data_IF_233209531478
#
_entry.id   IF_233209531478
#
_cell.length_a   1.000
_cell.length_b   1.000
_cell.length_c   1.000
_cell.angle_alpha   90.00
_cell.angle_beta   90.00
_cell.angle_gamma   90.00
#
_symmetry.space_group_name_H-M   'P 1'
#
loop_
_entity.id
_entity.type
_entity.pdbx_description
1 polymer ?
#
# COMPACT_ATOMS: atom_id res chain seq x y z
N UNK A 1 5.34 -34.23 -2.98
CA UNK A 1 4.14 -32.89 -2.73
C UNK A 1 3.66 -32.89 -1.45
N UNK A 2 4.08 -34.29 -0.30
CA UNK A 2 3.46 -33.79 1.09
C UNK A 2 4.37 -32.77 2.07
N UNK A 3 5.22 -32.08 1.39
CA UNK A 3 6.02 -31.16 2.71
C UNK A 3 5.07 -29.67 2.54
N UNK A 4 4.41 -29.61 1.16
CA UNK A 4 3.64 -27.88 1.33
C UNK A 4 2.11 -27.94 2.30
N UNK A 5 1.76 -28.82 1.91
CA UNK A 5 0.29 -29.07 2.20
C UNK A 5 0.78 -29.24 4.51
N UNK A 6 1.46 -30.08 4.80
CA UNK A 6 2.12 -29.58 6.36
C UNK A 6 2.31 -28.64 6.25
N UNK A 7 3.31 -27.94 6.02
CA UNK A 7 3.68 -26.23 6.01
C UNK A 7 2.58 -25.15 5.87
N UNK A 8 1.26 -25.33 5.10
CA UNK A 8 0.36 -24.26 5.36
C UNK A 8 -0.20 -24.92 6.35
N UNK A 9 -0.43 -25.83 6.57
CA UNK A 9 -1.50 -26.26 7.92
C UNK A 9 -1.00 -26.00 9.14
N UNK A 10 0.55 -26.13 9.63
CA UNK A 10 1.21 -25.93 10.52
C UNK A 10 0.92 -24.09 10.79
N UNK A 11 1.44 -23.31 9.65
CA UNK A 11 1.04 -21.60 9.33
C UNK A 11 -0.54 -21.29 10.08
N UNK A 12 -1.35 -21.84 9.32
CA UNK A 12 -2.78 -20.97 9.51
C UNK A 12 -2.99 -22.05 11.22
N UNK A 13 -2.55 -23.01 11.77
CA UNK A 13 -2.50 -23.26 12.84
C UNK A 13 -1.91 -21.77 14.02
N UNK A 14 -1.06 -21.30 13.75
CA UNK A 14 0.02 -20.20 14.37
C UNK A 14 -1.08 -19.10 14.20
N UNK A 15 -1.67 -18.65 12.87
CA UNK A 15 -2.46 -17.90 12.69
C UNK A 15 -3.69 -17.78 13.36
N UNK A 16 -4.40 -19.00 13.69
CA UNK A 16 -5.53 -18.84 14.71
C UNK A 16 -4.95 -18.91 15.97
N UNK A 17 -3.82 -19.15 16.40
CA UNK A 17 -3.40 -18.54 17.88
C UNK A 17 -3.11 -17.74 18.62
N UNK A 18 -2.46 -17.29 17.34
CA UNK A 18 -1.46 -15.74 17.87
C UNK A 18 -1.64 -14.75 16.82
N UNK A 19 -2.40 -13.44 17.87
CA UNK A 19 -2.40 -12.09 17.27
C UNK A 19 -1.33 -11.56 16.54
N UNK A 20 -0.22 -11.88 16.93
CA UNK A 20 1.02 -10.95 16.69
C UNK A 20 1.27 -11.77 15.58
N UNK A 21 1.51 -13.30 15.23
CA UNK A 21 1.40 -14.26 13.82
C UNK A 21 0.72 -13.20 12.42
N UNK A 22 -0.67 -13.21 12.52
CA UNK A 22 -1.41 -12.94 12.34
C UNK A 22 -1.07 -11.28 10.93
N UNK A 23 -0.82 -10.18 12.15
CA UNK A 23 -0.03 -9.00 11.61
C UNK A 23 1.12 -9.11 11.06
N UNK A 24 2.26 -10.17 11.13
CA UNK A 24 3.15 -10.21 10.67
C UNK A 24 3.14 -11.24 9.35
N UNK A 25 2.09 -11.49 9.19
CA UNK A 25 1.76 -12.70 7.93
C UNK A 25 1.05 -11.28 7.01
N UNK A 26 0.58 -10.72 7.12
CA UNK A 26 -0.43 -9.35 6.88
C UNK A 26 0.71 -8.46 6.36
N UNK A 27 1.74 -8.12 6.94
CA UNK A 27 2.78 -7.47 6.74
C UNK A 27 3.78 -8.06 5.43
N UNK A 28 4.25 -9.49 5.55
CA UNK A 28 4.62 -10.15 4.61
C UNK A 28 4.08 -10.15 3.48
N UNK A 29 2.50 -10.00 3.17
CA UNK A 29 1.51 -10.25 1.83
C UNK A 29 2.22 -8.99 1.15
N UNK A 30 2.20 -7.99 1.89
CA UNK A 30 2.17 -6.77 1.26
C UNK A 30 4.03 -6.16 0.88
N UNK A 31 4.81 -6.72 1.59
CA UNK A 31 6.21 -7.21 1.19
C UNK A 31 6.15 -7.84 -0.49
N UNK A 32 5.77 -9.22 -0.23
CA UNK A 32 5.43 -9.23 -1.48
C UNK A 32 4.75 -8.71 -2.81
N UNK A 33 3.49 -8.12 -2.08
CA UNK A 33 2.97 -7.11 -3.23
C UNK A 33 3.61 -5.95 -3.77
N UNK A 34 4.29 -5.14 -2.62
CA UNK A 34 5.35 -4.11 -3.74
C UNK A 34 6.44 -4.68 -4.37
N UNK A 35 6.36 -6.18 -4.37
CA UNK A 35 7.73 -6.91 -5.06
C UNK A 35 7.22 -7.13 -6.21
N UNK A 36 6.14 -7.40 -6.36
CA UNK A 36 4.96 -7.79 -7.58
C UNK A 36 4.90 -9.36 -7.81
N UNK A 37 5.05 -9.90 -6.64
CA UNK A 37 4.73 -11.28 -6.66
C UNK A 37 3.76 -11.81 -5.99
N UNK A 38 2.53 -11.55 -6.69
CA UNK A 38 1.70 -11.44 -6.72
C UNK A 38 0.62 -12.59 -5.93
N UNK A 39 1.13 -13.53 -6.60
CA UNK A 39 0.75 -15.13 -6.59
C UNK A 39 1.52 -15.34 -4.96
N UNK A 40 2.47 -15.25 -4.68
CA UNK A 40 2.89 -14.94 -2.89
C UNK A 40 2.07 -14.43 -2.09
N UNK A 41 2.10 -13.52 -2.31
CA UNK A 41 1.10 -12.53 -1.20
C UNK A 41 -0.15 -13.26 -1.51
N UNK A 42 -1.16 -13.54 -2.65
CA UNK A 42 -2.04 -14.02 -2.16
C UNK A 42 -2.12 -15.28 -1.56
N UNK A 43 -0.89 -16.55 -1.90
CA UNK A 43 -1.36 -17.29 -0.97
C UNK A 43 -0.25 -17.42 0.56
N UNK A 44 0.01 -16.52 0.65
CA UNK A 44 0.01 -16.15 1.71
C UNK A 44 -1.40 -15.40 2.77
N UNK A 45 -1.86 -15.13 2.28
CA UNK A 45 -3.24 -14.57 2.24
C UNK A 45 -3.83 -15.01 2.50
N UNK A 46 -4.30 -16.06 1.85
CA UNK A 46 -5.29 -17.28 2.42
C UNK A 46 -4.82 -18.35 2.97
N UNK A 47 -3.49 -18.37 3.57
CA UNK A 47 -2.96 -19.11 4.49
C UNK A 47 -3.97 -17.75 6.18
N UNK A 48 -3.75 -17.28 6.08
CA UNK A 48 -4.47 -15.90 6.63
C UNK A 48 -5.48 -15.91 7.00
N UNK A 49 -6.24 -16.03 6.12
CA UNK A 49 -7.96 -15.78 6.15
C UNK A 49 -8.19 -17.43 6.14
N UNK A 50 -7.89 -18.54 6.05
CA UNK A 50 -8.37 -19.74 6.36
C UNK A 50 -8.06 -19.73 8.47
N UNK A 51 -6.73 -19.27 8.56
CA UNK A 51 -5.90 -19.69 10.15
C UNK A 51 -6.91 -18.41 10.86
N UNK A 52 -7.33 -17.18 10.02
CA UNK A 52 -8.04 -16.24 10.68
C UNK A 52 -9.61 -15.68 11.21
N UNK A 53 -10.11 -15.93 9.44
CA UNK A 53 -11.12 -15.24 9.08
C UNK A 53 -12.32 -15.88 8.91
N UNK A 54 -12.15 -16.98 7.84
CA UNK A 54 -12.92 -17.37 6.81
C UNK A 54 -13.12 -16.76 5.45
N UNK A 55 -13.04 -17.81 4.30
CA UNK A 55 -13.67 -16.63 3.46
C UNK A 55 -15.48 -16.43 3.33
N UNK A 56 -16.23 -17.43 4.30
CA UNK A 56 -17.37 -16.18 4.44
C UNK A 56 -17.72 -15.64 4.97
N UNK A 57 -16.87 -15.19 6.27
CA UNK A 57 -16.47 -13.82 6.62
C UNK A 57 -15.94 -12.63 5.78
N UNK A 58 -15.02 -13.06 5.26
CA UNK A 58 -14.54 -12.26 3.94
C UNK A 58 -15.26 -12.14 2.84
N UNK A 59 -15.85 -12.69 2.46
CA UNK A 59 -17.08 -12.60 1.33
C UNK A 59 -18.14 -11.50 1.47
N UNK A 60 -18.53 -11.54 3.38
CA UNK A 60 -19.64 -10.73 3.56
C UNK A 60 -18.96 -9.27 4.05
N UNK A 61 -17.19 -9.53 4.29
CA UNK A 61 -16.95 -8.02 4.32
C UNK A 61 -16.73 -7.27 3.03
N UNK A 62 -16.27 -7.58 2.25
CA UNK A 62 -15.89 -7.42 0.98
C UNK A 62 -17.26 -7.53 0.15
N UNK A 63 -18.25 -8.02 0.26
CA UNK A 63 -18.91 -7.96 -0.78
C UNK A 63 -18.82 -9.50 -2.01
N UNK A 64 -17.69 -10.00 -1.84
CA UNK A 64 -17.65 -10.93 -2.72
C UNK A 64 -18.20 -12.43 -2.92
N UNK A 65 -18.41 -13.36 -3.69
CA UNK A 65 -18.57 -14.56 -2.83
C UNK A 65 -17.43 -15.29 -2.11
N UNK A 66 -17.38 -16.12 -1.23
CA UNK A 66 -16.40 -16.66 -0.45
C UNK A 66 -15.64 -17.82 -1.97
N UNK A 67 -16.58 -18.54 -3.03
CA UNK A 67 -15.77 -19.72 -4.02
C UNK A 67 -15.28 -18.76 -4.87
N UNK A 68 -15.24 -17.34 -4.98
CA UNK A 68 -14.46 -16.62 -5.87
C UNK A 68 -13.01 -16.00 -5.04
N UNK A 69 -13.52 -15.86 -3.82
CA UNK A 69 -11.89 -15.11 -3.24
C UNK A 69 -11.33 -16.30 -2.81
N UNK A 70 -11.76 -17.60 -2.66
CA UNK A 70 -10.75 -19.15 -2.79
C UNK A 70 -10.14 -19.52 -3.99
N UNK A 71 -11.23 -19.08 -5.18
CA UNK A 71 -10.65 -19.64 -6.13
C UNK A 71 -9.43 -18.21 -6.33
N UNK A 72 -9.61 -17.16 -6.11
CA UNK A 72 -8.62 -16.09 -6.46
C UNK A 72 -7.22 -16.04 -5.52
N UNK A 73 -7.13 -16.84 -4.54
CA UNK A 73 -5.79 -16.66 -3.53
C UNK A 73 -5.46 -18.22 -3.41
N UNK A 74 -6.02 -18.87 -4.41
CA UNK A 74 -5.61 -20.60 -4.23
C UNK A 74 -4.20 -20.84 -5.02
N UNK A 75 -3.98 -22.19 -5.12
CA UNK A 75 -2.57 -22.45 -5.63
C UNK A 75 -2.59 -22.29 -7.49
N UNK A 76 -3.31 -22.18 -8.06
CA UNK A 76 -3.76 -21.95 -9.63
C UNK A 76 -4.65 -20.34 -9.83
N UNK A 77 -4.54 -19.80 -8.48
CA UNK A 77 -5.46 -18.53 -8.25
C UNK A 77 -4.39 -17.00 -9.19
N UNK A 78 -4.85 -16.10 -10.23
CA UNK A 78 -4.21 -15.14 -10.32
C UNK A 78 -4.60 -13.69 -9.30
N UNK A 79 -4.33 -13.36 -8.04
CA UNK A 79 -4.66 -12.46 -7.55
C UNK A 79 -4.04 -11.26 -8.52
N UNK A 80 -4.44 -9.94 -8.65
CA UNK A 80 -3.84 -9.04 -8.91
C UNK A 80 -3.51 -8.06 -7.79
N UNK A 81 -2.51 -7.31 -7.99
CA UNK A 81 -2.13 -6.54 -6.67
C UNK A 81 -2.93 -5.81 -5.92
N UNK A 82 -3.96 -5.39 -6.49
CA UNK A 82 -5.17 -4.04 -6.34
C UNK A 82 -5.80 -4.78 -5.20
N UNK A 83 -6.67 -5.84 -6.23
CA UNK A 83 -7.45 -6.72 -5.04
C UNK A 83 -6.67 -7.33 -3.87
N UNK A 84 -5.72 -7.42 -3.69
CA UNK A 84 -4.89 -7.91 -2.63
C UNK A 84 -4.34 -7.20 -1.61
N UNK A 85 -4.06 -5.44 -2.07
CA UNK A 85 -4.08 -4.45 -0.99
C UNK A 85 -5.55 -4.23 -0.61
N UNK A 86 -6.38 -3.82 -1.63
CA UNK A 86 -7.46 -3.69 -0.59
C UNK A 86 -8.09 -4.82 0.29
N UNK A 87 -8.17 -6.20 0.07
CA UNK A 87 -7.93 -7.31 1.55
C UNK A 87 -7.19 -6.93 2.35
N UNK A 88 -6.22 -6.97 1.80
CA UNK A 88 -4.84 -6.51 3.01
C UNK A 88 -5.28 -5.27 3.65
N UNK A 89 -5.52 -4.41 3.46
CA UNK A 89 -5.99 -3.24 4.01
C UNK A 89 -7.03 -3.37 5.38
N UNK A 90 -8.37 -3.77 4.46
CA UNK A 90 -9.54 -4.19 5.24
C UNK A 90 -9.59 -5.23 6.59
N UNK A 91 -8.29 -6.25 6.26
CA UNK A 91 -8.18 -7.12 7.14
C UNK A 91 -7.06 -6.51 8.27
N UNK A 92 -6.17 -5.58 8.41
CA UNK A 92 -5.55 -4.54 8.64
C UNK A 92 -6.60 -4.31 9.82
N UNK A 93 -7.59 -3.51 9.37
CA UNK A 93 -8.34 -2.71 9.92
C UNK A 93 -9.42 -3.18 10.84
N UNK A 94 -9.44 -4.67 10.10
CA UNK A 94 -10.65 -5.70 11.22
C UNK A 94 -9.39 -5.73 12.82
N UNK A 95 -7.98 -6.40 12.79
CA UNK A 95 -7.24 -6.74 14.00
C UNK A 95 -6.99 -5.24 14.25
N UNK A 96 -7.63 -4.29 13.98
CA UNK A 96 -6.93 -2.95 14.55
C UNK A 96 -5.21 -2.58 14.38
N UNK A 97 -5.09 -2.66 13.25
CA UNK A 97 -3.73 -2.40 12.84
C UNK A 97 -3.23 -1.51 11.98
N UNK A 98 -2.67 -0.15 12.02
CA UNK A 98 -2.74 0.50 11.33
C UNK A 98 -1.51 0.29 10.25
N UNK A 99 -1.39 0.42 8.94
CA UNK A 99 -0.94 0.46 8.04
C UNK A 99 -0.40 1.62 7.62
N UNK A 100 1.02 1.95 7.47
CA UNK A 100 1.97 2.99 7.36
C UNK A 100 3.13 2.87 6.39
N UNK A 101 3.23 3.88 5.06
CA UNK A 101 4.45 4.01 4.24
C UNK A 101 5.31 4.59 4.24
N UNK A 102 6.23 4.12 3.72
CA UNK A 102 7.80 4.39 3.88
C UNK A 102 7.90 4.64 1.96
N UNK A 103 9.09 5.29 1.35
CA UNK A 103 9.78 4.76 -0.13
C UNK A 103 10.95 5.36 0.48
N UNK A 104 12.25 4.50 -0.51
CA UNK A 104 13.80 4.74 0.14
C UNK A 104 13.92 4.98 -1.29
N UNK A 105 14.97 5.38 -1.84
CA UNK A 105 15.81 5.39 -3.39
C UNK A 105 17.17 4.51 -2.60
N UNK A 106 16.78 3.09 -3.60
CA UNK A 106 18.44 2.19 -3.45
C UNK A 106 19.73 3.27 -4.30
N UNK A 107 20.07 3.72 -3.55
CA UNK A 107 21.15 3.98 -4.20
C UNK A 107 22.32 2.97 -3.56
N UNK A 108 22.95 2.26 -4.58
CA UNK A 108 23.81 1.12 -4.28
C UNK A 108 22.84 -0.76 -4.01
N UNK A 109 23.70 -1.37 -5.40
CA UNK A 109 23.32 -2.88 -4.89
C UNK A 109 23.67 -3.69 -4.17
N UNK A 110 22.91 -4.36 -3.73
CA UNK A 110 23.21 -6.17 -3.76
C UNK A 110 21.82 -6.46 -2.06
N UNK A 111 21.24 -7.48 -2.79
CA UNK A 111 20.30 -7.94 -1.99
C UNK A 111 20.23 -8.54 -0.62
N UNK A 112 21.53 -9.14 -0.01
CA UNK A 112 21.78 -9.42 1.21
C UNK A 112 21.99 -8.20 2.01
N UNK A 113 21.96 -6.85 2.01
CA UNK A 113 21.75 -6.05 2.61
C UNK A 113 20.41 -5.51 2.93
N UNK A 114 19.47 -5.84 2.42
CA UNK A 114 18.31 -5.11 2.13
C UNK A 114 17.13 -5.78 3.73
N UNK A 115 17.51 -6.73 4.24
CA UNK A 115 16.74 -7.15 5.23
C UNK A 115 17.57 -6.54 6.96
N UNK A 116 18.53 -6.24 6.73
CA UNK A 116 19.27 -5.84 7.97
C UNK A 116 19.18 -4.26 7.57
N UNK A 117 18.85 -3.67 6.52
CA UNK A 117 18.56 -2.05 6.00
C UNK A 117 17.08 -2.08 6.46
N UNK A 118 16.17 -2.56 6.60
CA UNK A 118 15.15 -2.55 6.59
C UNK A 118 14.82 -2.46 8.05
N UNK A 119 15.39 -3.51 9.21
CA UNK A 119 14.96 -3.69 10.36
C UNK A 119 16.14 -2.06 10.95
N UNK A 120 16.76 -1.39 10.44
CA UNK A 120 17.69 -0.62 11.30
C UNK A 120 17.10 0.62 10.46
N UNK A 121 15.75 1.13 9.20
CA UNK A 121 15.05 2.09 8.81
C UNK A 121 13.77 2.20 10.00
N UNK A 122 13.21 0.54 9.93
CA UNK A 122 12.25 0.40 10.86
C UNK A 122 12.51 1.12 12.60
N UNK A 123 13.84 1.30 12.63
CA UNK A 123 14.11 2.04 14.13
C UNK A 123 14.90 3.31 13.52
N UNK A 124 15.06 4.04 12.61
CA UNK A 124 15.14 5.21 12.43
C UNK A 124 13.76 5.98 11.86
N UNK A 125 13.05 5.00 11.18
CA UNK A 125 11.86 5.96 10.34
C UNK A 125 10.82 6.14 12.11
N UNK A 126 11.05 5.42 12.68
CA UNK A 126 9.81 5.33 13.86
C UNK A 126 10.42 6.69 14.66
N UNK A 127 11.61 7.36 14.73
CA UNK A 127 12.23 8.76 14.93
C UNK A 127 12.20 9.63 14.13
N UNK A 128 12.10 9.36 13.11
CA UNK A 128 12.35 10.73 11.70
C UNK A 128 10.99 10.71 11.87
N UNK A 129 10.11 9.58 11.88
CA UNK A 129 8.54 10.27 12.01
C UNK A 129 7.90 10.74 12.78
N UNK A 130 8.77 10.63 14.25
CA UNK A 130 7.54 11.98 15.13
C UNK A 130 7.93 12.70 14.41
N UNK A 131 9.10 13.69 13.77
CA UNK A 131 9.51 14.85 13.33
C UNK A 131 8.79 15.21 11.87
N UNK A 132 8.55 14.36 11.09
CA UNK A 132 7.57 13.94 9.72
C UNK A 132 6.07 14.01 10.53
N UNK A 133 5.29 13.68 11.32
CA UNK A 133 4.01 13.97 11.80
C UNK A 133 4.12 15.24 11.91
N UNK A 134 4.75 15.66 13.00
CA UNK A 134 4.50 17.62 13.45
C UNK A 134 4.95 18.42 12.23
N UNK A 135 6.05 18.07 11.19
CA UNK A 135 6.16 18.96 10.09
C UNK A 135 4.79 19.19 9.37
N UNK A 136 4.01 17.96 9.11
CA UNK A 136 2.98 17.36 8.66
C UNK A 136 1.91 17.96 8.57
N UNK A 137 1.96 17.97 9.70
CA UNK A 137 0.03 18.60 10.77
C UNK A 137 0.57 20.40 10.53
N UNK A 138 1.87 20.53 10.59
CA UNK A 138 1.73 21.95 10.13
C UNK A 138 1.32 22.53 8.56
N UNK A 139 1.87 21.63 7.61
CA UNK A 139 2.01 21.78 6.26
C UNK A 139 0.30 21.46 5.98
N UNK A 140 -0.42 20.31 6.49
CA UNK A 140 -1.73 20.10 6.04
C UNK A 140 -2.77 21.30 6.38
N UNK A 141 -2.32 22.63 7.35
CA UNK A 141 -3.36 23.49 7.10
C UNK A 141 -2.97 24.88 6.59
N UNK A 142 -1.66 24.34 5.58
CA UNK A 142 -1.33 25.22 4.29
C UNK A 142 -2.38 24.52 3.57
N UNK A 143 -3.38 25.38 3.34
CA UNK A 143 -5.00 25.17 2.34
C UNK A 143 -4.09 25.80 0.86
N UNK A 144 -4.67 25.10 0.10
CA UNK A 144 -4.65 25.31 -1.54
C UNK A 144 -5.27 26.03 -1.96
N UNK A 145 -5.18 27.33 -2.00
CA UNK A 145 -6.03 28.36 -2.61
C UNK A 145 -5.52 28.40 -4.50
N UNK A 146 -6.76 28.58 -5.31
CA UNK A 146 -6.63 27.84 -6.45
C UNK A 146 -5.11 28.77 -7.02
N UNK A 147 -4.15 30.00 -6.64
CA UNK A 147 -3.24 30.29 -6.91
C UNK A 147 -2.31 29.20 -6.79
N UNK A 148 -2.06 28.27 -5.70
CA UNK A 148 -1.15 27.35 -5.18
C UNK A 148 -0.78 25.78 -6.26
N UNK A 149 -1.78 25.67 -6.94
CA UNK A 149 -2.20 24.60 -7.71
C UNK A 149 -1.02 24.34 -8.80
N UNK A 150 -0.80 25.83 -9.68
CA UNK A 150 0.25 26.10 -10.65
C UNK A 150 1.47 26.22 -10.21
N UNK A 151 2.24 26.28 -8.29
CA UNK A 151 3.00 26.48 -8.05
C UNK A 151 3.52 24.87 -7.74
N UNK A 152 2.52 23.99 -7.24
CA UNK A 152 2.55 22.69 -6.91
C UNK A 152 2.96 21.67 -8.04
N UNK A 153 1.82 22.00 -9.38
CA UNK A 153 2.42 21.34 -10.74
C UNK A 153 3.85 21.66 -11.47
N UNK A 154 3.95 22.66 -11.05
CA UNK A 154 5.51 23.09 -11.63
C UNK A 154 6.27 22.48 -10.96
N UNK A 155 6.81 22.34 -9.55
CA UNK A 155 7.30 21.84 -8.71
C UNK A 155 6.95 19.78 -9.19
N UNK A 156 5.65 19.26 -9.20
CA UNK A 156 6.01 18.35 -9.83
C UNK A 156 7.16 17.93 -11.02
N UNK A 157 6.66 18.64 -11.97
CA UNK A 157 7.75 19.01 -13.32
C UNK A 157 9.21 18.85 -12.72
N UNK A 158 9.14 19.41 -11.91
CA UNK A 158 11.04 20.05 -12.02
C UNK A 158 11.70 19.30 -10.72
N UNK A 159 10.98 18.63 -9.85
CA UNK A 159 11.75 18.28 -8.83
C UNK A 159 11.10 16.87 -8.46
N UNK A 160 12.12 15.75 -8.27
CA UNK A 160 11.63 14.16 -8.47
C UNK A 160 11.47 13.76 -6.99
N UNK A 161 12.23 14.71 -6.17
CA UNK A 161 11.63 14.17 -4.36
C UNK A 161 10.60 14.25 -4.28
N UNK A 162 9.95 15.45 -5.41
CA UNK A 162 8.22 16.00 -4.78
C UNK A 162 7.75 15.15 -5.39
N UNK A 163 8.07 14.44 -6.47
CA UNK A 163 7.27 13.80 -7.49
C UNK A 163 6.80 11.80 -6.72
N UNK A 164 7.92 11.47 -5.64
CA UNK A 164 8.14 10.45 -4.98
C UNK A 164 7.20 10.63 -3.76
N UNK A 165 6.92 12.18 -3.14
CA UNK A 165 6.23 12.67 -1.89
C UNK A 165 4.84 12.26 -2.65
N UNK A 166 4.62 12.97 -3.70
CA UNK A 166 2.88 12.91 -4.17
C UNK A 166 2.54 11.39 -4.16
N UNK A 167 3.54 10.34 -4.75
CA UNK A 167 2.70 9.23 -5.09
C UNK A 167 3.02 8.41 -3.65
N UNK A 168 3.75 8.85 -2.59
CA UNK A 168 3.45 7.99 -1.59
C UNK A 168 2.31 8.46 -0.50
N UNK A 169 2.32 9.83 -0.48
CA UNK A 169 0.63 11.26 -0.59
C UNK A 169 -0.38 9.97 -1.00
N UNK A 170 -0.14 9.83 -1.85
CA UNK A 170 -1.46 8.87 -2.69
C UNK A 170 -1.82 7.32 -1.97
N UNK A 171 -0.51 6.60 -1.67
CA UNK A 171 -1.10 5.80 -0.92
C UNK A 171 -1.44 5.70 0.41
N UNK A 172 -0.97 6.72 1.40
CA UNK A 172 -1.92 7.28 2.53
C UNK A 172 -3.08 7.65 2.22
N UNK A 173 -3.55 8.09 1.58
CA UNK A 173 -4.77 8.20 1.38
C UNK A 173 -5.56 6.86 1.34
N UNK A 174 -5.28 5.51 0.35
CA UNK A 174 -5.95 5.03 -0.42
C UNK A 174 -5.60 3.80 1.01
N UNK A 175 -5.01 3.86 2.20
CA UNK A 175 -4.86 3.33 3.38
C UNK A 175 -5.96 3.75 4.25
N UNK A 176 -6.39 4.99 4.17
CA UNK A 176 -7.21 5.91 4.45
C UNK A 176 -8.61 5.60 4.25
N UNK A 177 -8.81 4.75 3.17
CA UNK A 177 -10.02 5.01 2.40
C UNK A 177 -10.93 6.10 1.39
N UNK A 178 -9.50 7.16 1.55
CA UNK A 178 -9.84 8.18 0.51
C UNK A 178 -9.71 8.05 -0.62
N UNK A 179 -9.89 7.45 -1.42
CA UNK A 179 -9.57 6.68 -2.78
C UNK A 179 -9.94 8.21 -3.96
N UNK A 180 -10.94 9.08 -3.54
CA UNK A 180 -10.90 10.45 -4.27
C UNK A 180 -9.84 11.19 -4.47
N UNK A 181 -9.48 11.32 -3.64
CA UNK A 181 -8.47 11.72 -3.06
C UNK A 181 -7.51 11.44 -3.66
N UNK A 182 -6.62 10.65 -3.66
CA UNK A 182 -5.92 9.71 -3.93
C UNK A 182 -5.45 9.53 -5.49
N UNK A 183 -7.00 9.76 -5.70
CA UNK A 183 -6.97 9.71 -7.52
C UNK A 183 -6.61 10.92 -7.89
N UNK A 184 -6.94 12.13 -7.39
CA UNK A 184 -6.93 13.68 -7.96
C UNK A 184 -5.66 13.92 -7.36
N UNK A 185 -4.72 13.38 -6.82
CA UNK A 185 -3.54 13.63 -6.29
C UNK A 185 -2.70 12.75 -7.85
N UNK A 186 -3.30 11.69 -7.65
CA UNK A 186 -2.48 11.22 -8.61
C UNK A 186 -2.89 11.89 -10.06
N UNK A 187 -3.71 12.44 -10.22
CA UNK A 187 -4.00 13.41 -11.51
C UNK A 187 -2.88 14.14 -11.51
N UNK A 188 -2.58 14.98 -10.50
CA UNK A 188 -1.98 16.16 -10.43
C UNK A 188 -0.74 15.95 -10.54
N UNK A 189 -0.12 14.27 -9.98
CA UNK A 189 1.61 13.73 -10.72
C UNK A 189 0.91 13.65 -12.08
N UNK A 190 0.29 13.02 -12.65
CA UNK A 190 0.36 12.15 -13.87
C UNK A 190 0.55 13.16 -14.76
N UNK A 191 -0.26 14.65 -14.94
CA UNK A 191 -0.23 16.05 -15.47
C UNK A 191 0.80 16.72 -15.57
N UNK A 192 1.77 16.43 -13.93
CA UNK A 192 2.89 16.71 -14.18
C UNK A 192 4.18 16.29 -14.37
N UNK A 193 4.31 14.92 -14.23
CA UNK A 193 5.07 14.01 -14.52
C UNK A 193 5.63 13.28 -15.71
N UNK A 194 4.16 12.54 -16.07
CA UNK A 194 4.37 11.30 -16.84
C UNK A 194 3.33 11.79 -18.59
N UNK A 195 2.25 12.10 -18.12
CA UNK A 195 1.08 12.43 -19.04
C UNK A 195 0.17 11.17 -19.44
N UNK A 196 -0.86 11.10 -20.00
CA UNK A 196 -1.72 10.11 -19.51
C UNK A 196 -1.48 9.12 -20.53
N UNK A 197 -0.70 10.17 -22.15
CA UNK A 197 -0.05 8.80 -23.20
C UNK A 197 0.79 8.11 -22.71
N UNK A 198 1.54 8.13 -22.13
CA UNK A 198 2.53 7.48 -21.65
C UNK A 198 2.30 6.82 -20.25
N UNK A 199 0.98 7.40 -19.41
CA UNK A 199 0.33 6.23 -18.71
C UNK A 199 -0.30 5.04 -19.12
N UNK A 200 -0.98 5.52 -19.97
CA UNK A 200 -1.95 4.44 -21.42
C UNK A 200 -0.88 3.59 -21.65
N UNK A 201 0.39 3.79 -22.26
CA UNK A 201 1.14 2.88 -22.91
C UNK A 201 1.69 1.97 -21.96
N UNK A 202 1.99 2.93 -20.39
CA UNK A 202 2.41 1.54 -19.73
C UNK A 202 1.35 0.85 -18.69
N UNK A 203 0.51 1.00 -18.97
CA UNK A 203 -0.46 0.09 -18.32
C UNK A 203 -1.57 -0.61 -19.16
N UNK A 204 -1.51 -0.24 -20.30
CA UNK A 204 -2.24 -0.84 -21.67
C UNK A 204 -3.67 -0.58 -21.59
N UNK A 205 -4.21 0.81 -20.84
CA UNK A 205 -5.09 1.67 -21.19
C UNK A 205 -5.44 2.33 -21.94
N UNK A 206 -6.28 2.82 -22.16
CA UNK A 206 -6.59 4.19 -23.39
C UNK A 206 -6.61 5.77 -22.15
N UNK A 207 -5.50 6.87 -22.76
CA UNK A 207 -5.66 8.23 -21.89
C UNK A 207 -7.02 8.39 -21.25
N UNK A 208 -8.38 8.58 -22.49
CA UNK A 208 -9.36 8.94 -21.83
C UNK A 208 -10.04 8.15 -20.69
N UNK A 209 -9.71 7.11 -20.57
CA UNK A 209 -10.44 6.12 -19.51
C UNK A 209 -9.36 6.52 -18.10
N UNK A 210 -8.17 6.65 -18.28
CA UNK A 210 -7.48 7.15 -17.19
C UNK A 210 -7.79 8.69 -16.74
N UNK A 211 -8.01 9.32 -17.83
CA UNK A 211 -8.25 10.75 -17.52
C UNK A 211 -9.53 10.86 -16.80
N UNK A 212 -11.07 10.29 -17.10
CA UNK A 212 -12.01 9.66 -16.60
C UNK A 212 -12.18 9.24 -14.86
N UNK A 213 -11.50 7.89 -15.05
CA UNK A 213 -11.14 7.25 -13.61
C UNK A 213 -10.17 8.21 -12.73
N UNK A 214 -9.47 9.38 -12.88
CA UNK A 214 -8.81 9.42 -12.13
C UNK A 214 -9.15 11.46 -12.16
N UNK A 215 -10.56 11.51 -12.71
CA UNK A 215 -10.96 13.02 -12.54
C UNK A 215 -12.21 13.33 -11.66
N UNK A 216 -12.74 14.74 -11.16
CA UNK A 216 -13.68 14.73 -10.03
C UNK A 216 -15.05 14.26 -10.55
N UNK A 217 -15.25 13.57 -11.33
CA UNK A 217 -16.29 12.76 -10.92
C UNK A 217 -15.97 11.14 -11.76
N UNK A 218 -14.69 10.63 -11.39
CA UNK A 218 -13.96 10.04 -11.41
C UNK A 218 -14.86 8.93 -10.38
N UNK A 219 -14.53 7.49 -10.01
CA UNK A 219 -14.88 6.73 -9.34
C UNK A 219 -13.39 5.67 -9.35
N UNK A 220 -12.35 6.04 -8.72
CA UNK A 220 -11.40 5.58 -8.68
C UNK A 220 -11.45 4.02 -7.36
N UNK A 221 -10.68 3.34 -7.85
CA UNK A 221 -10.74 2.15 -6.56
C UNK A 221 -9.50 1.49 -6.48
N UNK A 222 -9.27 1.64 -5.06
CA UNK A 222 -8.15 1.69 -4.05
C UNK A 222 -6.75 0.81 -4.90
N UNK A 223 -7.71 -0.45 -5.01
CA UNK A 223 -6.83 -1.43 -5.72
C UNK A 223 -6.52 -0.73 -7.21
N UNK A 224 -7.25 -0.33 -8.19
CA UNK A 224 -6.48 -0.05 -9.28
C UNK A 224 -5.43 1.54 -9.03
N UNK A 225 -5.87 2.41 -8.02
CA UNK A 225 -4.69 3.17 -8.11
C UNK A 225 -3.60 3.07 -7.36
N UNK A 226 -3.44 1.66 -6.60
CA UNK A 226 -2.18 1.24 -5.84
C UNK A 226 -0.97 0.72 -7.18
N UNK A 227 -2.23 -0.49 -7.85
CA UNK A 227 -1.24 -0.78 -9.05
C UNK A 227 -0.74 0.59 -10.25
N UNK A 228 -1.50 1.59 -9.79
CA UNK A 228 -0.70 2.37 -10.90
C UNK A 228 0.08 3.55 -10.00
N UNK A 229 -0.17 3.33 -8.61
CA UNK A 229 0.79 4.07 -7.89
C UNK A 229 2.41 3.41 -7.85
N UNK A 230 2.27 1.67 -7.95
CA UNK A 230 3.49 0.89 -7.96
C UNK A 230 4.73 1.15 -9.03
N UNK A 231 3.76 1.09 -10.22
CA UNK A 231 4.31 1.30 -11.96
C UNK A 231 4.47 2.55 -11.56
N UNK A 232 4.28 3.34 -10.99
CA UNK A 232 4.83 5.24 -10.98
C UNK A 232 6.36 5.06 -10.09
N UNK A 233 5.72 4.57 -8.91
CA UNK A 233 7.24 4.51 -8.34
C UNK A 233 8.03 3.74 -8.68
N UNK A 234 8.18 2.25 -9.80
CA UNK A 234 9.14 2.04 -10.16
C UNK A 234 9.66 2.60 -11.70
N UNK A 235 8.77 3.90 -12.09
CA UNK A 235 9.62 4.42 -12.75
C UNK A 235 10.46 5.49 -12.63
N UNK A 236 9.73 6.11 -11.14
CA UNK A 236 10.95 6.91 -10.72
C UNK A 236 12.18 6.38 -9.73
N UNK A 237 12.33 5.16 -9.65
CA UNK A 237 12.90 4.32 -9.34
C UNK A 237 13.54 4.77 -7.77
N UNK A 238 11.91 4.74 -7.54
CA UNK A 238 11.73 4.54 -6.09
C UNK A 238 11.22 3.13 -5.47
N UNK A 239 11.36 2.82 -4.11
CA UNK A 239 11.09 1.03 -3.74
C UNK A 239 10.05 1.95 -2.69
N UNK A 240 8.64 1.88 -3.00
CA UNK A 240 7.59 1.79 -1.48
C UNK A 240 8.39 0.54 -0.53
N UNK A 241 7.73 0.93 0.71
CA UNK A 241 8.02 -0.44 1.93
C UNK A 241 6.47 0.20 2.49
N UNK A 242 5.80 -0.73 2.95
CA UNK A 242 4.63 -0.75 4.12
C UNK A 242 5.56 -1.16 5.48
N UNK A 243 4.77 -0.08 6.47
CA UNK A 243 5.07 -1.25 7.72
C UNK A 243 3.51 -1.17 8.31
N UNK A 244 3.43 -1.95 9.52
CA UNK A 244 1.77 -1.96 10.45
C UNK A 244 2.59 -1.74 11.67
N UNK A 245 1.72 -1.10 12.49
CA UNK A 245 1.72 -0.98 13.61
C UNK A 245 0.38 -0.79 14.55
N UNK A 246 0.42 -1.13 16.40
CA UNK A 246 -0.73 -0.50 16.65
C UNK A 246 -0.35 0.03 17.48
N UNK A 247 -2.07 0.95 17.65
CA UNK A 247 -2.19 2.01 18.61
C UNK A 247 -1.74 1.69 20.02
N UNK A 248 -1.25 0.83 20.70
CA UNK A 248 -0.84 0.80 21.87
C UNK A 248 0.68 0.87 21.88
N UNK A 249 1.17 1.58 20.94
CA UNK A 249 2.54 2.35 21.29
C UNK A 249 2.22 4.33 21.31
N UNK A 250 1.25 4.22 21.13
CA UNK A 250 0.91 6.10 20.73
C UNK A 250 0.23 6.50 22.47
N UNK A 251 -0.13 6.05 23.75
CA UNK A 251 -0.34 6.09 25.23
C UNK A 251 0.73 5.83 25.98
N UNK A 252 1.79 5.46 25.41
CA UNK A 252 3.23 6.29 26.52
C UNK A 252 2.99 7.57 26.36
N UNK A 253 2.23 7.97 27.33
CA UNK A 253 1.89 9.68 27.14
C UNK A 253 3.29 10.84 28.20
N UNK A 254 3.28 11.98 27.38
CA UNK A 254 3.39 12.98 27.79
C UNK A 254 4.68 12.92 28.94
N UNK A 255 5.76 13.51 29.01
CA UNK A 255 6.12 14.06 30.24
C UNK A 255 4.95 15.41 30.58
N UNK A 256 4.29 14.83 31.81
CA UNK A 256 3.86 15.37 33.09
C UNK A 256 5.04 16.06 33.92
N UNK A 257 5.22 17.34 33.99
CA UNK A 257 6.54 17.51 35.42
C UNK A 257 7.89 18.09 34.82
#
# INVERSE_FOLDING_TARGET
>A
MALTTDRSEAVQDRIRRDPAIRKHVLMGCVEHLILGEDTVAGSRLRDYVVGAVGFERLGAMTGESPQRLEQRFGAEGEPRAGNLFETIVLLAHHEGAHLEMGAYIEEFGEESSRMRHVMRLFRKASAWWREYRGRWRRRRDMVLTADHRETAQDRIRRDPAIRKHVLMGCVEHLILGEDTVAGSRLRDYVVGAVGFERLGAMTGESPQRLEQRFGAEGEPRAGNLFETIVLLAHHEGAHLEMGAYLEKFVEAGAPDA
#
